data_IF_266272561949
#
_entry.id   IF_266272561949
#
_cell.length_a   1.000
_cell.length_b   1.000
_cell.length_c   1.000
_cell.angle_alpha   90.00
_cell.angle_beta   90.00
_cell.angle_gamma   90.00
#
_symmetry.space_group_name_H-M   'P 1'
#
loop_
_entity.id
_entity.type
_entity.pdbx_description
1 polymer ?
#
# COMPACT_ATOMS: atom_id res chain seq x y z
N UNK A 1 9.45 -3.96 -11.15
CA UNK A 1 9.53 -4.90 -10.13
C UNK A 1 8.36 -4.07 -8.80
N UNK A 2 8.19 -4.84 -8.22
CA UNK A 2 7.02 -4.39 -6.64
C UNK A 2 7.56 -5.51 -5.67
N UNK A 3 7.54 -4.87 -4.54
CA UNK A 3 7.31 -5.82 -3.78
C UNK A 3 6.08 -6.50 -2.82
N UNK A 4 5.05 -5.47 -3.61
CA UNK A 4 3.59 -6.16 -3.11
C UNK A 4 3.12 -5.46 -4.75
N UNK A 5 2.77 -7.04 -5.13
CA UNK A 5 2.17 -7.13 -6.44
C UNK A 5 0.54 -6.02 -6.30
N UNK A 6 0.65 -4.69 -7.01
CA UNK A 6 -0.33 -4.26 -6.91
C UNK A 6 -1.56 -5.08 -8.10
N UNK A 7 -2.88 -5.14 -7.26
CA UNK A 7 -4.23 -5.62 -7.83
C UNK A 7 -4.18 -5.78 -9.39
N UNK A 8 -3.96 -4.51 -9.98
CA UNK A 8 -3.40 -4.48 -11.20
C UNK A 8 -2.72 -5.18 -12.33
N UNK A 9 -1.74 -5.25 -11.44
CA UNK A 9 -0.54 -6.12 -11.54
C UNK A 9 -1.11 -7.99 -11.80
N UNK A 10 -1.68 -8.23 -10.51
CA UNK A 10 -2.22 -9.56 -10.83
C UNK A 10 -3.09 -9.69 -11.93
N UNK A 11 -4.25 -8.49 -11.56
CA UNK A 11 -4.98 -9.28 -12.78
C UNK A 11 -4.08 -9.00 -14.25
N UNK A 12 -3.40 -8.58 -14.72
CA UNK A 12 -2.72 -8.48 -15.47
C UNK A 12 -1.95 -9.75 -16.20
N UNK A 13 -1.64 -10.12 -14.76
CA UNK A 13 -0.79 -11.74 -14.97
C UNK A 13 -1.76 -12.69 -15.01
N UNK A 14 -2.57 -12.51 -14.25
CA UNK A 14 -4.26 -13.32 -14.55
C UNK A 14 -4.30 -13.71 -15.87
N UNK A 15 -4.53 -12.44 -16.57
CA UNK A 15 -5.18 -12.83 -17.95
C UNK A 15 -4.01 -12.73 -19.31
N UNK A 16 -2.52 -12.49 -18.89
CA UNK A 16 -1.71 -13.00 -19.38
C UNK A 16 -0.48 -11.70 -20.08
N UNK A 17 -0.94 -10.72 -19.90
CA UNK A 17 -0.23 -9.81 -20.87
C UNK A 17 0.84 -9.72 -20.20
N UNK A 18 1.32 -10.42 -18.82
CA UNK A 18 2.95 -10.14 -18.07
C UNK A 18 3.37 -11.33 -17.81
N UNK A 19 4.46 -11.56 -18.25
CA UNK A 19 5.24 -12.58 -17.85
C UNK A 19 5.97 -12.29 -16.07
N UNK A 20 5.23 -13.14 -15.08
CA UNK A 20 5.99 -12.67 -13.94
C UNK A 20 6.91 -13.82 -12.84
N UNK A 21 7.62 -13.35 -12.94
CA UNK A 21 9.13 -13.54 -12.04
C UNK A 21 8.69 -13.77 -10.60
N UNK A 22 8.58 -14.47 -9.89
CA UNK A 22 8.20 -14.18 -7.92
C UNK A 22 9.08 -14.96 -7.25
N UNK A 23 9.74 -13.83 -6.25
CA UNK A 23 10.76 -13.71 -5.52
C UNK A 23 10.58 -14.26 -4.26
N UNK A 24 9.50 -15.66 -3.75
CA UNK A 24 9.05 -15.89 -2.05
C UNK A 24 9.93 -15.97 -1.47
N UNK A 25 11.21 -15.75 -1.43
CA UNK A 25 12.35 -15.93 -0.40
C UNK A 25 12.33 -14.36 0.17
N UNK A 26 12.80 -14.40 1.38
CA UNK A 26 13.18 -12.97 2.03
C UNK A 26 14.42 -12.95 1.99
N UNK A 27 14.76 -11.92 2.20
CA UNK A 27 16.30 -11.46 2.67
C UNK A 27 16.45 -12.24 3.56
N UNK A 28 18.22 -13.01 3.72
CA UNK A 28 18.61 -13.71 5.07
C UNK A 28 18.88 -12.71 5.99
N UNK A 29 19.05 -12.69 7.56
CA UNK A 29 19.04 -12.01 8.30
C UNK A 29 17.58 -11.00 8.80
N UNK A 30 17.07 -10.49 8.27
CA UNK A 30 15.72 -9.97 8.27
C UNK A 30 15.28 -10.43 10.04
N UNK A 31 15.00 -9.61 10.67
CA UNK A 31 14.12 -9.65 12.21
C UNK A 31 12.72 -9.69 12.01
N UNK A 32 11.63 -10.42 12.67
CA UNK A 32 10.74 -10.29 12.79
C UNK A 32 9.84 -8.92 12.89
N UNK A 33 9.05 -8.53 12.07
CA UNK A 33 7.92 -7.01 12.18
C UNK A 33 6.94 -7.58 12.80
N UNK A 34 6.70 -7.35 14.11
CA UNK A 34 5.32 -7.33 14.74
C UNK A 34 4.83 -5.80 14.38
N UNK A 35 3.22 -6.22 13.67
CA UNK A 35 2.13 -5.09 14.02
C UNK A 35 0.92 -5.07 15.01
N UNK A 36 0.86 -3.61 14.97
CA UNK A 36 -0.20 -3.54 16.11
C UNK A 36 -1.23 -2.57 15.73
N UNK A 37 -2.64 -2.39 15.29
CA UNK A 37 -3.42 -1.48 15.56
C UNK A 37 -3.81 -0.49 16.80
N UNK A 38 -3.76 0.40 16.71
CA UNK A 38 -3.86 1.11 17.92
C UNK A 38 -5.15 2.30 17.65
N UNK A 39 -6.30 2.27 18.61
CA UNK A 39 -6.90 2.67 18.31
C UNK A 39 -6.82 4.19 19.17
N UNK A 40 -7.11 5.64 18.77
CA UNK A 40 -6.43 6.53 19.51
C UNK A 40 -7.22 7.06 20.54
N UNK A 41 -8.70 6.97 20.19
CA UNK A 41 -9.98 6.93 21.38
C UNK A 41 -9.77 6.19 22.51
N UNK A 42 -9.50 5.15 22.50
CA UNK A 42 -8.68 4.36 24.00
C UNK A 42 -7.69 4.78 24.78
N UNK A 43 -8.04 4.86 26.21
CA UNK A 43 -7.46 6.18 27.27
C UNK A 43 -5.92 5.45 27.27
N UNK A 44 -5.04 5.73 27.52
CA UNK A 44 -3.43 5.26 27.70
C UNK A 44 -2.84 4.64 26.26
N UNK A 45 -3.54 4.70 25.34
CA UNK A 45 -2.63 3.92 24.53
C UNK A 45 -2.02 4.54 23.50
N UNK A 46 -1.93 5.81 23.33
CA UNK A 46 -1.11 7.04 22.97
C UNK A 46 -0.19 7.32 23.47
N UNK A 47 -0.64 7.53 25.06
CA UNK A 47 0.79 7.91 25.74
C UNK A 47 1.80 6.38 25.75
N UNK A 48 1.29 5.08 26.06
CA UNK A 48 2.15 4.06 25.42
C UNK A 48 2.43 3.52 24.12
N UNK A 49 1.90 4.47 23.15
CA UNK A 49 3.08 4.15 21.76
C UNK A 49 3.75 5.30 21.99
N UNK A 50 3.94 6.52 22.61
CA UNK A 50 5.48 7.17 22.68
C UNK A 50 6.26 6.90 23.69
N UNK A 51 5.98 6.06 24.84
CA UNK A 51 6.27 5.69 25.92
C UNK A 51 7.66 4.65 24.99
N UNK A 52 6.55 3.87 24.18
CA UNK A 52 7.46 2.55 23.45
C UNK A 52 8.94 3.01 22.27
N UNK A 53 8.14 4.52 21.61
CA UNK A 53 9.09 4.99 21.05
C UNK A 53 10.17 5.55 21.64
N UNK A 54 10.15 6.32 22.93
CA UNK A 54 11.37 7.08 23.56
C UNK A 54 12.12 5.50 23.81
N UNK A 55 11.58 4.45 24.22
CA UNK A 55 11.79 3.13 25.03
C UNK A 55 12.82 2.84 23.77
N UNK A 56 12.91 2.79 22.59
CA UNK A 56 13.76 1.93 21.31
C UNK A 56 14.25 3.23 21.04
N UNK A 57 14.21 4.40 21.20
CA UNK A 57 15.38 5.31 20.80
C UNK A 57 16.42 5.66 22.26
N UNK A 58 16.14 5.40 23.33
CA UNK A 58 17.32 5.02 24.48
C UNK A 58 17.34 3.74 24.27
N UNK A 59 17.41 3.03 23.41
CA UNK A 59 18.22 1.68 23.31
C UNK A 59 19.02 1.86 21.69
N UNK A 60 19.06 3.37 21.28
CA UNK A 60 20.01 3.15 20.27
C UNK A 60 19.22 3.35 19.09
N UNK A 61 17.91 2.73 18.70
CA UNK A 61 17.19 2.88 17.56
C UNK A 61 16.65 3.93 17.25
N UNK A 62 16.11 3.94 15.96
CA UNK A 62 15.71 5.25 15.13
C UNK A 62 14.19 4.55 14.84
N UNK A 63 12.96 6.40 14.08
CA UNK A 63 11.67 5.68 14.61
C UNK A 63 11.55 6.37 13.15
N UNK A 64 10.35 6.15 12.78
CA UNK A 64 9.89 6.72 11.34
C UNK A 64 8.29 6.77 12.15
N UNK A 65 7.77 8.29 11.97
CA UNK A 65 6.46 8.43 12.21
C UNK A 65 5.63 8.91 10.79
N UNK A 66 4.59 8.39 10.12
CA UNK A 66 4.13 8.62 8.36
C UNK A 66 2.90 9.24 9.09
N UNK A 67 2.53 10.54 8.21
CA UNK A 67 1.26 11.39 8.33
C UNK A 67 1.07 11.33 7.02
N UNK A 68 -0.69 10.84 6.60
CA UNK A 68 -1.29 10.99 5.10
C UNK A 68 -0.50 12.31 4.18
N UNK A 69 -0.69 13.47 5.24
CA UNK A 69 -0.70 14.70 4.41
C UNK A 69 0.49 15.55 5.32
N UNK A 70 0.71 16.82 4.77
CA UNK A 70 1.68 17.72 4.98
C UNK A 70 1.70 18.65 5.97
N UNK A 71 0.59 19.59 5.47
CA UNK A 71 0.12 20.40 6.18
C UNK A 71 -1.78 20.40 6.66
N UNK A 72 -1.99 21.08 7.19
CA UNK A 72 -4.02 21.51 7.58
C UNK A 72 -4.30 21.43 6.79
N UNK A 73 -4.27 22.56 5.76
CA UNK A 73 -4.69 22.84 4.47
C UNK A 73 -4.57 22.06 3.32
N UNK A 74 -3.95 21.19 3.26
CA UNK A 74 -3.21 20.35 2.22
C UNK A 74 -4.58 19.79 1.51
N UNK A 75 -4.60 19.27 0.50
CA UNK A 75 -5.11 18.09 -0.43
C UNK A 75 -4.11 16.95 0.17
N UNK A 76 -4.36 16.00 0.64
CA UNK A 76 -3.47 14.54 0.86
C UNK A 76 -2.26 14.21 -0.23
N UNK A 77 -1.50 13.80 0.21
CA UNK A 77 -0.20 13.46 -0.80
C UNK A 77 -0.33 12.79 -2.22
N UNK A 78 -0.26 13.14 -3.46
CA UNK A 78 -0.98 12.49 -4.28
C UNK A 78 -0.08 10.82 -4.25
N UNK A 79 0.33 10.55 -2.94
CA UNK A 79 0.81 8.94 -3.12
C UNK A 79 -0.22 8.03 -2.40
N UNK A 80 -1.15 8.82 -1.23
CA UNK A 80 -2.10 8.00 -0.66
C UNK A 80 -3.23 8.26 -1.44
N UNK A 81 -3.48 6.33 -1.82
CA UNK A 81 -4.22 5.62 -2.59
C UNK A 81 -5.83 6.42 -1.03
N UNK A 82 -6.04 7.61 -1.14
CA UNK A 82 -7.24 7.89 -0.16
C UNK A 82 -8.16 7.47 -0.99
N UNK A 83 -9.06 6.01 -0.26
CA UNK A 83 -10.41 5.71 -0.46
C UNK A 83 -11.33 6.55 0.26
N UNK A 84 -11.72 7.80 -0.53
CA UNK A 84 -13.51 8.36 0.01
C UNK A 84 -14.17 7.45 0.52
N UNK A 85 -14.21 6.92 1.74
CA UNK A 85 -15.15 6.02 2.52
C UNK A 85 -16.79 6.57 2.22
N UNK A 86 -16.92 8.15 0.68
CA UNK A 86 -17.90 8.47 0.79
C UNK A 86 -17.89 8.19 -0.86
N UNK A 87 -17.87 6.83 -1.06
CA UNK A 87 -18.86 6.23 -2.68
C UNK A 87 -19.71 5.30 -2.17
N UNK A 88 -19.97 5.21 -1.66
CA UNK A 88 -21.42 4.45 -1.81
C UNK A 88 -22.40 4.90 -2.65
N UNK A 89 -22.45 4.34 -4.19
CA UNK A 89 -23.11 5.26 -5.57
C UNK A 89 -24.94 5.57 -5.05
N UNK A 90 -25.49 4.67 -3.78
CA UNK A 90 -26.86 4.57 -3.45
C UNK A 90 -26.54 5.49 -2.23
N UNK A 91 -26.74 6.46 -2.64
CA UNK A 91 -27.34 8.27 -2.15
C UNK A 91 -27.19 8.54 -0.93
N UNK A 92 -26.79 8.00 -0.07
CA UNK A 92 -26.65 8.71 1.53
C UNK A 92 -25.28 8.86 1.73
N UNK A 93 -24.67 10.62 0.96
CA UNK A 93 -23.80 10.89 1.91
C UNK A 93 -23.66 10.96 3.72
N UNK A 94 -22.50 10.24 4.09
CA UNK A 94 -22.66 10.25 5.21
C UNK A 94 -22.72 12.01 5.56
N UNK A 95 -23.37 12.56 6.46
CA UNK A 95 -23.22 13.71 6.81
C UNK A 95 -22.66 14.13 8.37
N UNK A 96 -21.52 13.48 8.69
CA UNK A 96 -20.63 13.35 9.89
C UNK A 96 -19.53 13.95 9.00
N UNK A 97 -19.01 15.23 10.39
CA UNK A 97 -18.10 15.59 9.44
C UNK A 97 -16.85 14.65 9.42
N UNK A 98 -16.46 15.13 8.50
CA UNK A 98 -14.87 14.21 8.41
C UNK A 98 -13.71 14.68 9.05
N UNK A 99 -13.56 13.72 10.17
CA UNK A 99 -12.30 13.83 10.89
C UNK A 99 -10.57 14.70 10.69
N UNK A 100 -10.89 15.53 10.92
CA UNK A 100 -9.81 16.60 10.55
C UNK A 100 -8.15 15.20 10.47
N UNK A 101 -7.45 15.07 9.03
CA UNK A 101 -6.48 14.14 9.22
C UNK A 101 -5.07 14.79 10.14
N UNK A 102 -4.51 13.80 10.61
CA UNK A 102 -3.12 14.44 11.25
C UNK A 102 -2.03 14.55 10.17
N UNK A 103 -1.87 16.48 10.20
CA UNK A 103 -0.63 16.84 8.97
C UNK A 103 1.15 16.44 9.47
N UNK A 104 1.86 16.22 8.94
CA UNK A 104 3.41 16.08 9.23
C UNK A 104 3.56 17.40 10.04
N UNK A 105 3.30 18.72 10.29
CA UNK A 105 3.33 19.34 10.68
C UNK A 105 2.76 19.53 12.56
N UNK A 106 1.92 19.46 11.96
CA UNK A 106 1.00 19.17 13.36
C UNK A 106 1.29 18.14 14.68
N UNK A 107 1.81 16.76 14.04
CA UNK A 107 2.21 15.50 14.65
C UNK A 107 3.51 16.22 14.95
N UNK A 108 4.58 16.45 14.34
CA UNK A 108 5.82 17.11 14.90
C UNK A 108 5.65 18.10 16.34
N UNK A 109 4.79 19.08 16.01
CA UNK A 109 4.43 19.65 17.17
C UNK A 109 3.70 19.35 18.45
N UNK A 110 3.20 18.09 18.36
CA UNK A 110 2.42 17.70 19.27
C UNK A 110 4.26 16.08 20.10
N UNK A 111 4.86 16.06 18.91
CA UNK A 111 5.88 15.11 19.40
C UNK A 111 6.97 15.99 20.19
N UNK A 112 7.25 17.70 19.61
CA UNK A 112 8.08 18.37 20.69
C UNK A 112 7.75 18.49 22.01
N UNK A 113 6.15 18.71 22.25
CA UNK A 113 5.78 18.65 23.69
C UNK A 113 5.45 17.62 24.16
N UNK A 114 5.56 16.83 23.54
CA UNK A 114 5.38 14.73 24.21
C UNK A 114 6.48 14.58 25.27
N UNK A 115 5.76 14.75 26.91
CA UNK A 115 7.18 14.60 27.74
C UNK A 115 7.97 13.38 27.73
N UNK A 116 7.38 12.25 27.12
CA UNK A 116 8.01 10.96 26.87
C UNK A 116 8.91 10.79 25.87
N UNK A 117 9.16 12.16 24.69
CA UNK A 117 10.50 12.00 23.70
C UNK A 117 11.04 12.78 24.11
N UNK A 118 11.15 13.89 25.40
CA UNK A 118 11.86 14.90 25.66
C UNK A 118 13.19 14.79 25.44
N UNK A 119 13.98 15.65 25.06
CA UNK A 119 15.58 15.60 24.66
C UNK A 119 15.60 14.91 23.16
N UNK A 120 14.66 13.75 22.73
CA UNK A 120 14.81 13.82 21.26
C UNK A 120 15.04 14.26 20.62
N UNK A 121 16.49 14.36 19.31
CA UNK A 121 15.92 14.64 17.67
C UNK A 121 14.71 14.37 17.21
N UNK A 122 13.97 15.62 16.35
CA UNK A 122 12.65 15.18 15.95
C UNK A 122 12.83 15.82 14.66
N UNK A 123 12.51 16.01 13.40
CA UNK A 123 12.79 16.81 12.47
C UNK A 123 11.26 15.58 11.13
N UNK A 124 11.24 17.09 10.34
CA UNK A 124 10.43 16.67 9.26
C UNK A 124 10.82 15.84 7.95
N UNK A 125 10.26 15.17 6.94
CA UNK A 125 10.04 15.06 5.81
C UNK A 125 9.30 14.78 5.31
N UNK A 126 9.02 15.98 3.70
CA UNK A 126 8.07 15.76 2.98
C UNK A 126 8.66 16.21 1.65
N UNK A 127 7.11 16.24 0.49
CA UNK A 127 7.54 16.31 -0.44
C UNK A 127 7.78 17.80 -0.98
N UNK A 128 7.24 18.22 -0.68
CA UNK A 128 7.50 19.95 -0.60
C UNK A 128 9.23 20.48 -0.02
N UNK A 129 9.91 20.07 0.47
CA UNK A 129 11.41 20.01 0.97
C UNK A 129 12.15 20.48 -0.24
N UNK A 130 13.39 21.26 -0.58
CA UNK A 130 13.94 21.12 -1.46
C UNK A 130 14.71 19.53 -1.77
N UNK A 131 15.57 19.50 -2.69
CA UNK A 131 16.38 17.78 -2.78
C UNK A 131 17.90 18.28 -1.86
N UNK A 132 18.10 19.39 -1.58
CA UNK A 132 18.90 19.72 -0.57
C UNK A 132 18.65 19.83 0.95
N UNK A 133 17.52 19.91 1.43
CA UNK A 133 16.59 19.93 2.43
C UNK A 133 16.46 17.80 2.61
N UNK A 134 15.83 17.68 1.69
CA UNK A 134 16.09 16.54 1.56
C UNK A 134 16.76 15.61 2.01
N UNK A 135 18.12 15.32 1.53
CA UNK A 135 19.11 14.89 1.55
C UNK A 135 19.98 15.08 2.74
N UNK A 136 19.79 16.68 3.11
CA UNK A 136 20.36 16.62 4.66
C UNK A 136 19.48 16.44 5.83
N UNK A 137 17.86 15.95 5.59
CA UNK A 137 17.57 15.53 6.67
C UNK A 137 17.76 13.95 6.34
N UNK A 138 17.68 13.46 5.52
CA UNK A 138 18.25 12.02 5.47
C UNK A 138 19.61 11.60 6.07
N UNK A 139 20.41 12.20 5.23
CA UNK A 139 21.90 11.73 5.68
C UNK A 139 21.97 12.27 7.22
N UNK A 140 21.69 13.33 8.09
CA UNK A 140 21.27 13.02 9.57
C UNK A 140 20.69 11.88 10.01
N UNK A 141 19.53 11.57 9.44
CA UNK A 141 18.64 10.13 9.75
C UNK A 141 19.25 8.92 9.48
N UNK A 142 19.92 8.75 8.34
CA UNK A 142 20.67 7.61 8.10
C UNK A 142 22.28 7.41 9.14
N UNK A 143 22.82 8.45 9.81
CA UNK A 143 23.95 8.93 9.99
C UNK A 143 23.76 8.68 11.97
N UNK A 144 22.64 8.20 12.08
CA UNK A 144 22.14 8.07 13.77
C UNK A 144 22.23 9.65 14.50
N UNK A 145 22.13 10.62 14.01
CA UNK A 145 21.95 12.04 14.11
C UNK A 145 20.59 12.66 14.58
N UNK A 146 19.36 11.69 14.27
CA UNK A 146 18.32 11.76 14.32
C UNK A 146 17.53 10.77 14.80
N UNK A 147 16.58 11.07 15.73
CA UNK A 147 16.10 10.28 16.02
C UNK A 147 14.71 9.27 16.00
N UNK A 148 13.84 10.52 15.57
CA UNK A 148 12.76 10.49 14.82
C UNK A 148 12.41 11.46 13.74
N UNK A 149 11.84 10.64 12.63
CA UNK A 149 11.55 11.21 11.35
C UNK A 149 10.19 11.14 11.18
N UNK A 150 9.77 12.35 11.38
CA UNK A 150 7.94 12.51 10.63
C UNK A 150 7.95 13.08 9.19
N UNK A 151 6.98 12.11 8.62
CA UNK A 151 6.89 11.90 7.14
C UNK A 151 5.80 11.69 6.88
N UNK A 152 5.65 12.13 4.82
CA UNK A 152 4.46 11.31 4.69
C UNK A 152 5.01 10.54 3.93
N UNK A 153 4.48 9.88 2.84
CA UNK A 153 4.83 8.41 2.51
C UNK A 153 5.98 8.51 1.24
N UNK A 154 7.14 9.53 1.20
CA UNK A 154 7.66 10.13 0.91
C UNK A 154 9.15 8.82 0.95
N UNK A 155 8.95 8.24 2.30
CA UNK A 155 10.01 7.18 3.05
C UNK A 155 9.72 6.12 2.21
N UNK A 156 8.47 5.59 1.04
CA UNK A 156 8.42 4.30 0.61
C UNK A 156 9.78 4.16 -0.81
N UNK A 157 10.13 5.62 -0.99
CA UNK A 157 11.36 5.20 -2.28
C UNK A 157 12.79 5.45 -1.47
N UNK A 158 13.54 4.75 -1.77
CA UNK A 158 15.39 4.53 -2.21
C UNK A 158 16.01 4.67 -0.72
N UNK A 159 14.94 5.11 0.43
CA UNK A 159 16.22 4.96 1.16
C UNK A 159 15.82 4.22 2.37
N UNK A 160 17.67 3.19 2.38
CA UNK A 160 17.56 2.20 3.73
C UNK A 160 18.33 2.36 4.77
N UNK A 161 17.41 2.63 6.22
CA UNK A 161 18.35 2.87 7.06
C UNK A 161 17.85 1.50 8.18
N UNK A 162 18.87 0.56 8.24
CA UNK A 162 19.18 -0.11 9.36
C UNK A 162 18.90 -0.16 10.75
N UNK A 163 19.06 1.09 11.14
CA UNK A 163 18.54 1.44 12.48
C UNK A 163 17.57 1.36 12.84
N UNK A 164 16.66 1.66 11.50
CA UNK A 164 14.82 2.09 11.68
C UNK A 164 14.27 0.71 12.58
N UNK A 165 14.15 0.73 14.02
CA UNK A 165 12.98 -0.73 14.27
C UNK A 165 11.94 -0.29 14.50
N UNK A 166 10.88 1.10 14.57
CA UNK A 166 9.54 1.39 14.68
C UNK A 166 9.46 2.07 13.60
N UNK A 167 7.74 1.45 13.33
CA UNK A 167 7.27 2.63 12.66
C UNK A 167 5.76 3.01 12.79
N UNK A 168 5.63 4.35 13.21
CA UNK A 168 4.19 4.59 13.28
C UNK A 168 3.28 5.32 12.43
N UNK A 169 2.41 4.84 11.85
CA UNK A 169 1.43 5.39 11.04
C UNK A 169 0.52 5.88 11.61
N UNK A 170 0.32 7.01 11.37
CA UNK A 170 -0.97 8.30 11.83
C UNK A 170 -1.99 7.74 10.52
N UNK A 171 -3.39 7.97 11.70
CA UNK A 171 -4.26 7.54 10.78
C UNK A 171 -4.56 6.52 9.80
N UNK A 172 -3.85 5.15 9.90
CA UNK A 172 -3.62 3.89 8.94
C UNK A 172 -4.43 3.81 8.45
N UNK A 173 -6.22 3.79 8.96
CA UNK A 173 -7.32 3.99 7.95
C UNK A 173 -7.32 4.56 6.54
N UNK A 174 -6.36 5.66 6.31
CA UNK A 174 -6.30 6.36 5.25
C UNK A 174 -5.47 5.93 4.17
N UNK A 175 -4.64 4.40 4.61
CA UNK A 175 -3.82 4.40 3.46
C UNK A 175 -4.04 3.09 3.16
N UNK A 176 -3.70 2.31 1.68
CA UNK A 176 -4.01 1.67 1.04
C UNK A 176 -3.26 0.20 1.86
N UNK A 177 -3.89 -0.70 1.96
CA UNK A 177 -3.40 -2.36 2.01
C UNK A 177 -1.66 -2.49 2.11
N UNK A 178 -1.36 -2.49 0.14
CA UNK A 178 -0.09 -2.25 -0.15
C UNK A 178 0.81 -1.01 0.30
N UNK A 179 0.20 -0.21 0.96
CA UNK A 179 1.24 0.76 1.13
C UNK A 179 1.66 0.69 2.35
N UNK A 180 0.58 0.66 3.68
CA UNK A 180 0.97 -0.06 4.36
C UNK A 180 1.87 -1.21 4.77
N UNK A 181 2.26 -2.16 4.05
CA UNK A 181 3.06 -3.12 3.77
C UNK A 181 4.26 -2.57 3.15
N UNK A 182 4.50 -1.79 2.28
CA UNK A 182 5.67 -0.92 2.07
C UNK A 182 6.03 -0.26 2.89
N UNK A 183 5.36 0.52 3.84
CA UNK A 183 6.04 1.26 5.29
C UNK A 183 6.44 0.20 5.92
N UNK A 184 5.72 -0.62 6.79
CA UNK A 184 6.34 -1.71 7.19
C UNK A 184 7.67 -2.22 6.83
N UNK A 185 7.70 -2.45 5.54
CA UNK A 185 9.03 -3.01 5.14
C UNK A 185 9.90 -2.01 5.15
N UNK A 186 10.01 -1.10 5.90
CA UNK A 186 11.17 -0.07 5.50
C UNK A 186 11.55 -0.13 7.08
N UNK A 187 11.05 -0.62 7.94
CA UNK A 187 12.02 -1.21 9.38
C UNK A 187 12.11 -2.50 9.39
N UNK A 188 13.02 -3.42 10.21
CA UNK A 188 13.83 -4.46 10.76
C UNK A 188 14.61 -4.79 10.01
N UNK A 189 14.80 -4.50 9.18
CA UNK A 189 16.31 -4.57 8.31
C UNK A 189 17.78 -5.03 8.83
N UNK A 190 18.20 -3.85 9.99
CA UNK A 190 19.21 -4.28 10.73
C UNK A 190 19.77 -5.39 11.80
N UNK A 191 18.50 -6.00 11.76
CA UNK A 191 18.41 -7.37 12.63
C UNK A 191 17.91 -7.03 13.89
N UNK A 192 17.40 -5.77 14.02
CA UNK A 192 16.49 -5.59 15.28
C UNK A 192 15.39 -6.22 14.78
N UNK A 193 14.21 -6.72 15.73
CA UNK A 193 12.96 -6.57 16.20
C UNK A 193 12.03 -5.35 15.27
N UNK A 194 11.12 -5.93 14.87
CA UNK A 194 10.88 -4.18 14.00
C UNK A 194 9.31 -4.18 14.37
N UNK A 195 8.53 -3.13 14.77
CA UNK A 195 7.69 -2.78 15.33
C UNK A 195 7.20 -1.71 14.37
N UNK A 196 5.65 -2.02 14.31
CA UNK A 196 4.75 -0.74 13.55
C UNK A 196 3.52 -1.06 14.06
N UNK A 197 3.10 0.33 13.92
CA UNK A 197 2.25 0.82 15.05
C UNK A 197 1.20 1.55 14.36
N UNK A 198 -0.26 0.87 13.69
CA UNK A 198 -1.21 1.33 12.80
C UNK A 198 -2.37 2.21 13.80
N UNK A 199 -2.12 3.71 13.93
CA UNK A 199 -2.75 4.46 14.82
C UNK A 199 -4.07 4.75 13.74
N UNK A 200 -5.33 4.74 14.60
CA UNK A 200 -6.43 5.17 13.81
C UNK A 200 -7.50 5.57 14.85
N UNK A 201 -8.18 6.58 14.26
CA UNK A 201 -9.18 6.91 15.32
C UNK A 201 -10.89 7.01 14.42
N UNK A 202 -10.65 5.86 13.76
CA UNK A 202 -11.99 5.33 13.46
C UNK A 202 -12.47 4.01 13.64
N UNK A 203 -13.60 3.77 14.28
CA UNK A 203 -13.58 2.52 14.65
C UNK A 203 -14.78 1.52 13.69
N UNK A 204 -14.84 1.98 12.48
CA UNK A 204 -15.63 1.43 11.11
C UNK A 204 -15.24 0.18 10.94
N UNK A 205 -15.58 -0.90 11.11
CA UNK A 205 -15.61 -2.06 10.96
C UNK A 205 -14.65 -2.36 9.50
N UNK A 206 -15.19 -1.76 8.30
CA UNK A 206 -14.41 -1.88 7.05
C UNK A 206 -12.68 -2.10 7.17
N UNK A 207 -12.71 -0.32 8.03
CA UNK A 207 -11.25 -0.15 7.92
C UNK A 207 -10.79 -0.83 9.27
N UNK A 208 -10.98 -0.87 10.58
CA UNK A 208 -10.77 -1.82 11.26
C UNK A 208 -10.04 -3.67 10.31
N UNK A 209 -11.39 -4.23 10.05
CA UNK A 209 -11.30 -5.27 9.35
C UNK A 209 -9.77 -5.00 9.17
N UNK A 210 -9.48 -4.31 7.67
CA UNK A 210 -8.40 -4.03 6.76
C UNK A 210 -7.22 -3.96 7.39
N UNK A 211 -6.99 -3.07 8.83
CA UNK A 211 -6.06 -2.94 9.65
C UNK A 211 -5.99 -4.31 10.08
N UNK A 212 -6.94 -4.57 10.97
CA UNK A 212 -6.38 -5.86 11.36
C UNK A 212 -5.84 -7.46 10.35
N UNK A 213 -6.26 -6.88 9.49
CA UNK A 213 -5.93 -8.49 8.45
C UNK A 213 -4.09 -7.84 7.84
N UNK A 214 -3.64 -6.42 7.93
CA UNK A 214 -2.44 -5.69 7.44
C UNK A 214 -1.78 -6.58 8.89
N UNK A 215 -2.11 -6.32 10.51
CA UNK A 215 -1.21 -6.76 11.43
C UNK A 215 -1.09 -8.19 11.23
N UNK A 216 -1.93 -9.39 10.55
CA UNK A 216 -2.50 -10.64 10.63
C UNK A 216 -1.27 -11.39 9.94
N UNK A 217 -1.40 -11.10 8.80
CA UNK A 217 0.31 -11.53 7.90
C UNK A 217 1.39 -10.31 7.73
N UNK A 218 2.67 -11.22 6.89
CA UNK A 218 3.67 -10.22 6.62
C UNK A 218 3.55 -10.83 5.07
N UNK A 219 3.07 -11.26 4.78
CA UNK A 219 2.97 -12.21 3.42
C UNK A 219 2.03 -10.87 2.16
N UNK A 220 3.07 -10.40 1.52
CA UNK A 220 2.56 -8.96 0.45
C UNK A 220 1.73 -10.19 -0.65
N UNK A 221 1.29 -11.36 -0.93
CA UNK A 221 0.54 -12.07 -1.59
C UNK A 221 -0.91 -11.89 -0.98
N UNK A 222 -0.68 -12.55 0.11
CA UNK A 222 -2.06 -12.25 1.12
C UNK A 222 -2.89 -11.16 1.11
N UNK A 223 -1.88 -10.03 1.24
CA UNK A 223 -2.28 -9.08 1.34
C UNK A 223 -2.46 -8.08 -0.01
N UNK A 224 -2.02 -8.58 -1.07
CA UNK A 224 -2.78 -7.86 -2.30
C UNK A 224 -3.73 -8.32 -2.80
N UNK A 225 -3.94 -10.03 -2.36
CA UNK A 225 -5.09 -10.82 -2.55
C UNK A 225 -6.04 -10.36 -1.71
N UNK A 226 -6.46 -9.49 -0.47
CA UNK A 226 -6.95 -8.73 -0.18
C UNK A 226 -7.45 -7.58 -0.50
N UNK A 227 -6.31 -7.00 -0.87
CA UNK A 227 -6.79 -5.29 -1.31
C UNK A 227 -7.56 -5.66 -2.48
N UNK A 228 -7.43 -6.70 -3.37
CA UNK A 228 -8.19 -7.18 -4.74
C UNK A 228 -9.66 -7.04 -4.27
N UNK A 229 -9.77 -8.14 -3.11
CA UNK A 229 -10.95 -8.51 -2.74
C UNK A 229 -12.09 -7.37 -2.37
N UNK A 230 -11.33 -6.29 -1.65
CA UNK A 230 -12.19 -4.79 -1.21
C UNK A 230 -12.31 -3.93 -2.26
N UNK A 231 -11.58 -4.44 -3.37
CA UNK A 231 -12.18 -3.58 -4.77
C UNK A 231 -13.35 -3.79 -5.65
N UNK A 232 -13.34 -2.65 -6.17
CA UNK A 232 -15.00 -3.92 -7.11
C UNK A 232 -13.84 -4.18 -8.55
N UNK A 233 -14.55 -5.47 -9.19
CA UNK A 233 -13.34 -5.66 -10.26
C UNK A 233 -13.79 -4.85 -11.33
N UNK A 234 -14.04 -3.36 -11.63
CA UNK A 234 -14.10 -2.28 -12.66
C UNK A 234 -13.10 -1.38 -12.27
N UNK A 235 -12.53 -1.42 -10.70
CA UNK A 235 -11.61 -0.27 -10.33
C UNK A 235 -9.90 -1.10 -10.94
N UNK A 236 -10.05 -3.06 -11.01
CA UNK A 236 -9.08 -3.76 -10.71
C UNK A 236 -8.07 -3.63 -12.26
N UNK A 237 -9.29 -3.48 -13.51
CA UNK A 237 -8.69 -3.84 -14.72
C UNK A 237 -8.29 -1.89 -15.32
N UNK A 238 -8.65 -1.09 -14.54
CA UNK A 238 -8.51 0.38 -15.20
C UNK A 238 -10.04 0.83 -15.82
N UNK A 239 -10.86 0.11 -15.73
CA UNK A 239 -11.86 0.21 -16.20
C UNK A 239 -12.42 1.56 -15.77
N UNK A 240 -11.58 2.71 -14.60
CA UNK A 240 -11.94 3.69 -14.55
C UNK A 240 -11.71 4.70 -15.61
N UNK A 241 -11.75 4.22 -16.70
CA UNK A 241 -12.13 4.70 -17.93
C UNK A 241 -13.14 3.88 -18.65
N UNK A 242 -14.24 4.76 -18.40
CA UNK A 242 -15.63 4.45 -19.05
C UNK A 242 -16.16 3.78 -19.29
N UNK A 243 -16.76 2.64 -17.87
CA UNK A 243 -17.61 1.89 -17.64
C UNK A 243 -17.71 0.86 -18.51
N UNK A 244 -16.98 -0.18 -18.80
CA UNK A 244 -16.56 -1.40 -19.55
C UNK A 244 -16.68 -2.39 -18.26
N UNK A 245 -17.76 -3.19 -18.47
CA UNK A 245 -17.92 -4.40 -17.88
C UNK A 245 -16.85 -5.55 -17.84
N UNK A 246 -16.11 -6.23 -16.95
CA UNK A 246 -15.03 -6.95 -17.47
C UNK A 246 -15.01 -7.83 -18.87
N UNK A 247 -14.27 -7.69 -19.25
CA UNK A 247 -14.11 -8.53 -21.02
C UNK A 247 -14.28 -10.30 -20.68
N UNK A 248 -14.28 -10.53 -19.33
CA UNK A 248 -14.85 -12.28 -18.82
C UNK A 248 -16.11 -12.04 -18.45
N UNK A 249 -17.24 -12.09 -19.60
CA UNK A 249 -18.77 -12.45 -18.82
C UNK A 249 -18.98 -13.80 -18.26
N UNK A 250 -18.32 -14.68 -17.75
CA UNK A 250 -18.41 -15.68 -16.97
C UNK A 250 -17.45 -15.57 -16.05
N UNK A 251 -16.52 -15.19 -15.50
CA UNK A 251 -15.46 -15.16 -14.82
C UNK A 251 -14.96 -14.35 -13.99
N UNK A 252 -15.13 -14.76 -12.75
CA UNK A 252 -14.45 -13.54 -11.56
C UNK A 252 -13.25 -13.83 -11.56
N UNK A 253 -12.44 -12.99 -11.39
CA UNK A 253 -10.74 -13.00 -11.12
C UNK A 253 -10.10 -13.25 -9.94
N UNK A 254 -10.85 -13.57 -9.19
CA UNK A 254 -10.67 -13.86 -7.35
C UNK A 254 -10.77 -15.43 -7.69
N UNK A 255 -12.45 -15.83 -8.01
CA UNK A 255 -13.04 -17.05 -7.83
C UNK A 255 -12.14 -17.83 -8.64
N UNK A 256 -12.33 -17.65 -10.03
CA UNK A 256 -11.94 -18.19 -11.07
C UNK A 256 -10.34 -18.47 -11.20
N UNK A 257 -9.43 -18.02 -10.27
CA UNK A 257 -8.03 -18.08 -10.74
C UNK A 257 -7.30 -19.76 -11.32
N UNK A 258 -7.79 -20.52 -11.06
CA UNK A 258 -7.53 -21.60 -11.27
C UNK A 258 -7.75 -22.02 -13.12
N UNK A 259 -8.97 -21.81 -12.56
CA UNK A 259 -9.59 -21.15 -14.19
C UNK A 259 -8.64 -21.16 -15.51
N UNK A 260 -8.77 -19.66 -15.13
CA UNK A 260 -8.00 -19.01 -15.96
C UNK A 260 -6.28 -19.27 -16.07
N UNK A 261 -5.69 -19.72 -14.88
CA UNK A 261 -4.18 -20.35 -15.12
C UNK A 261 -4.43 -21.32 -16.13
N UNK A 262 -4.81 -22.64 -15.91
CA UNK A 262 -5.30 -23.65 -16.62
C UNK A 262 -5.79 -22.96 -17.72
N UNK A 263 -6.40 -22.33 -18.33
CA UNK A 263 -6.95 -21.92 -20.06
C UNK A 263 -5.55 -21.65 -20.69
N UNK A 264 -5.01 -20.22 -19.48
CA UNK A 264 -3.69 -19.83 -19.99
C UNK A 264 -2.49 -21.22 -20.44
N UNK A 265 -2.73 -22.22 -19.60
CA UNK A 265 -1.34 -22.80 -20.16
C UNK A 265 -2.04 -23.41 -21.12
N UNK A 266 -3.17 -23.83 -21.57
CA UNK A 266 -3.70 -24.56 -22.61
C UNK A 266 -3.96 -23.50 -23.75
N UNK A 267 -4.11 -22.20 -23.65
CA UNK A 267 -3.56 -21.58 -24.78
C UNK A 267 -2.15 -21.50 -25.52
N UNK A 268 -1.01 -21.50 -23.82
CA UNK A 268 0.24 -21.23 -24.72
C UNK A 268 0.46 -22.65 -25.19
N UNK A 269 0.14 -24.05 -25.12
CA UNK A 269 0.47 -25.12 -25.53
C UNK A 269 -0.26 -25.39 -27.00
N UNK A 270 -1.50 -24.44 -27.29
CA UNK A 270 -2.34 -24.81 -28.42
C UNK A 270 -1.30 -24.13 -29.80
N UNK A 271 -0.94 -22.49 -29.15
CA UNK A 271 -0.54 -21.32 -30.22
C UNK A 271 1.06 -21.94 -30.43
N UNK A 272 1.74 -22.87 -29.55
CA UNK A 272 3.33 -23.52 -29.76
C UNK A 272 3.10 -24.24 -30.72
N UNK A 273 1.53 -25.25 -31.02
CA UNK A 273 1.60 -26.41 -31.28
C UNK A 273 1.36 -25.84 -32.90
N UNK A 274 0.31 -25.04 -33.14
CA UNK A 274 -0.68 -24.42 -33.94
C UNK A 274 -0.52 -22.85 -34.39
N UNK A 275 0.32 -22.39 -34.46
CA UNK A 275 0.41 -20.69 -34.24
C UNK A 275 -0.46 -19.92 -35.19
N UNK A 276 -0.88 -20.26 -36.16
CA UNK A 276 -1.99 -20.36 -37.00
C UNK A 276 -3.42 -20.38 -36.81
N UNK A 277 -3.77 -21.39 -35.67
CA UNK A 277 -4.48 -21.90 -35.78
C UNK A 277 -5.57 -23.00 -36.45
N UNK A 278 -4.71 -23.06 -37.34
CA UNK A 278 -5.24 -23.87 -38.58
C UNK A 278 -5.96 -24.79 -38.48
N UNK A 279 -5.73 -26.02 -37.63
CA UNK A 279 -6.24 -27.32 -37.24
C UNK A 279 -7.78 -26.69 -36.37
N UNK A 280 -7.87 -25.24 -36.14
CA UNK A 280 -8.69 -24.47 -35.05
C UNK A 280 -9.64 -23.50 -35.53
N UNK A 281 -10.34 -23.87 -36.45
CA UNK A 281 -10.83 -22.37 -37.36
C UNK A 281 -12.03 -21.63 -36.88
N UNK A 282 -12.90 -22.60 -35.93
CA UNK A 282 -13.83 -21.45 -35.28
C UNK A 282 -12.98 -20.92 -33.74
N UNK A 283 -12.14 -21.50 -33.13
CA UNK A 283 -10.94 -20.55 -32.31
C UNK A 283 -10.38 -19.11 -32.66
N UNK A 284 -10.09 -19.68 -34.46
CA UNK A 284 -9.45 -19.01 -34.95
C UNK A 284 -10.47 -17.53 -35.32
N UNK A 285 -11.81 -17.91 -35.58
CA UNK A 285 -12.69 -17.05 -36.12
C UNK A 285 -12.80 -15.90 -34.57
N UNK A 286 -13.10 -17.08 -33.47
CA UNK A 286 -13.59 -16.03 -31.77
C UNK A 286 -12.23 -15.39 -32.16
N UNK A 287 -11.01 -15.95 -32.25
CA UNK A 287 -9.89 -14.76 -31.04
C UNK A 287 -10.08 -13.57 -32.55
N UNK A 288 -9.99 -14.01 -33.91
CA UNK A 288 -9.92 -12.69 -35.01
C UNK A 288 -11.20 -11.37 -33.93
N UNK A 289 -12.69 -11.92 -34.49
CA UNK A 289 -13.83 -10.90 -34.18
C UNK A 289 -13.61 -10.38 -32.69
N UNK A 290 -12.84 -10.81 -31.59
CA UNK A 290 -12.26 -10.01 -30.38
C UNK A 290 -11.37 -9.05 -30.56
N UNK A 291 -9.84 -9.47 -31.39
CA UNK A 291 -8.93 -8.58 -32.01
C UNK A 291 -9.51 -7.32 -32.31
N UNK A 292 -10.39 -7.88 -33.92
CA UNK A 292 -11.26 -6.75 -34.43
C UNK A 292 -12.17 -5.38 -33.49
N UNK A 293 -13.01 -5.94 -32.47
CA UNK A 293 -13.59 -5.17 -31.84
C UNK A 293 -12.71 -4.30 -31.02
N UNK A 294 -11.50 -5.04 -30.64
CA UNK A 294 -10.91 -4.63 -29.37
C UNK A 294 -10.15 -2.92 -30.49
N UNK A 295 -9.54 -3.56 -31.22
CA UNK A 295 -8.65 -2.35 -32.48
C UNK A 295 -9.71 -1.07 -32.59
N UNK A 296 -10.74 -1.82 -32.98
CA UNK A 296 -11.97 -0.80 -33.46
C UNK A 296 -12.11 0.27 -32.40
N UNK A 297 -12.13 -0.10 -31.11
CA UNK A 297 -12.74 0.24 -29.98
C UNK A 297 -11.22 1.06 -29.59
N UNK A 298 -9.99 1.06 -29.83
CA UNK A 298 -9.07 1.99 -29.88
C UNK A 298 -8.46 2.37 -30.84
N UNK A 299 -9.18 2.53 -32.11
CA UNK A 299 -8.86 3.65 -32.81
C UNK A 299 -10.23 4.79 -32.59
N UNK A 300 -11.48 4.57 -32.14
CA UNK A 300 -12.08 5.48 -31.83
C UNK A 300 -12.13 6.86 -30.58
N UNK A 301 -10.66 6.03 -29.92
CA UNK A 301 -10.35 6.22 -28.73
C UNK A 301 -9.31 7.71 -28.90
N UNK A 302 -8.17 7.72 -30.02
CA UNK A 302 -7.39 8.60 -30.75
C UNK A 302 -7.83 9.89 -32.02
#
# INVERSE_FOLDING_TARGET
MTATPIPRTVAMTVFGDLETSTLRELPAGRAPITTHVVPEDRPGWMERTWARVAEEVRAGRQVYVVCPRIGDDDVVDEGTDLRDEAGDEDGEASTAPARPLKSVYAVHAALLDESALSGLSVEVLHGRLTAEEKDAVMGRFQGGALDVLVSTTVVEVGVDVPNASVMVVMDADRFGVSQLHQLRGRIGRGGHPGLCLLVTGTDAEPAMTRLAAVAATTDGFELARLDLSQRREGDILGAAQHGRRTQLEFLHILEDEDVIAAAREDAFALVADDPELAAHPDLAAAVRARVDAEQAAYLERG
#
